data_IF_210062629466
#
_entry.id   IF_210062629466
#
_cell.length_a   1.000
_cell.length_b   1.000
_cell.length_c   1.000
_cell.angle_alpha   90.00
_cell.angle_beta   90.00
_cell.angle_gamma   90.00
#
_symmetry.space_group_name_H-M   'P 1'
#
loop_
_entity.id
_entity.type
_entity.pdbx_description
1 polymer ?
#
# COMPACT_ATOMS: atom_id res chain seq x y z
N UNK A 1 -16.68 11.08 8.02
CA UNK A 1 -16.12 9.57 7.71
C UNK A 1 -16.88 8.58 8.77
N UNK A 2 -17.20 8.47 9.69
CA UNK A 2 -17.95 7.20 10.29
C UNK A 2 -18.53 6.78 9.27
N UNK A 3 -19.90 7.57 8.95
CA UNK A 3 -20.60 7.01 7.81
C UNK A 3 -20.18 6.19 6.84
N UNK A 4 -18.79 6.80 6.06
CA UNK A 4 -18.50 5.93 5.64
C UNK A 4 -17.76 4.93 5.89
N UNK A 5 -17.30 4.70 7.18
CA UNK A 5 -16.13 3.96 7.91
C UNK A 5 -17.60 2.50 8.03
N UNK A 6 -18.78 3.04 8.86
CA UNK A 6 -20.06 1.92 9.12
C UNK A 6 -20.47 1.44 7.60
N UNK A 7 -20.56 2.15 6.30
CA UNK A 7 -21.07 1.64 5.08
C UNK A 7 -19.58 0.53 4.79
N UNK A 8 -18.78 0.61 5.07
CA UNK A 8 -17.66 -0.06 4.79
C UNK A 8 -17.36 -1.37 5.42
N UNK A 9 -17.73 -1.04 6.92
CA UNK A 9 -17.86 -2.58 7.50
C UNK A 9 -19.47 -3.28 7.87
N UNK A 10 -20.40 -2.26 7.28
CA UNK A 10 -21.81 -3.27 6.68
C UNK A 10 -21.47 -3.98 5.20
N UNK A 11 -20.60 -3.24 4.30
CA UNK A 11 -20.12 -4.28 2.77
C UNK A 11 -19.38 -5.65 3.40
N UNK A 12 -18.35 -4.99 4.07
CA UNK A 12 -17.50 -6.33 4.41
C UNK A 12 -18.36 -7.63 5.83
N UNK A 13 -19.13 -7.28 5.88
CA UNK A 13 -20.22 -8.20 7.02
C UNK A 13 -20.89 -9.15 5.76
N UNK A 14 -21.75 -8.23 4.90
CA UNK A 14 -22.51 -8.80 3.80
C UNK A 14 -21.30 -9.55 2.84
N UNK A 15 -20.42 -9.11 2.72
CA UNK A 15 -19.32 -10.26 2.05
C UNK A 15 -19.33 -11.36 2.71
N UNK A 16 -18.79 -11.34 4.19
CA UNK A 16 -18.88 -12.83 5.24
C UNK A 16 -20.10 -13.73 4.85
N UNK A 17 -21.29 -13.05 4.80
CA UNK A 17 -22.44 -13.86 4.93
C UNK A 17 -22.29 -14.29 3.47
N UNK A 18 -22.23 -13.87 2.18
CA UNK A 18 -22.17 -14.41 1.15
C UNK A 18 -21.08 -15.46 1.01
N UNK A 19 -20.13 -15.06 1.45
CA UNK A 19 -19.01 -16.11 1.17
C UNK A 19 -19.26 -17.84 2.29
N UNK A 20 -20.50 -17.58 2.45
CA UNK A 20 -21.22 -18.70 3.54
C UNK A 20 -21.75 -19.61 2.68
N UNK A 21 -22.42 -18.55 1.80
CA UNK A 21 -23.33 -19.05 0.95
C UNK A 21 -23.36 -20.44 0.16
N UNK A 22 -24.21 -20.96 -0.11
CA UNK A 22 -23.60 -22.60 -0.74
C UNK A 22 -23.72 -22.65 -2.31
N UNK A 23 -24.28 -21.22 -2.86
CA UNK A 23 -24.23 -21.12 -4.08
C UNK A 23 -23.09 -20.20 -4.76
N UNK A 24 -22.09 -19.23 -3.66
CA UNK A 24 -20.85 -18.87 -4.13
C UNK A 24 -19.71 -19.59 -3.62
N UNK A 25 -19.89 -20.83 -2.33
CA UNK A 25 -18.84 -21.75 -2.47
C UNK A 25 -19.13 -22.83 -3.18
N UNK A 26 -19.99 -23.03 -4.29
CA UNK A 26 -20.24 -23.58 -5.52
C UNK A 26 -19.24 -22.98 -7.03
N UNK A 27 -19.30 -22.01 -6.70
CA UNK A 27 -18.66 -21.12 -7.74
C UNK A 27 -17.07 -20.83 -7.46
N UNK A 28 -16.28 -21.30 -7.81
CA UNK A 28 -14.82 -21.07 -7.71
C UNK A 28 -14.27 -20.04 -7.55
N UNK A 29 -14.78 -19.26 -8.79
CA UNK A 29 -14.39 -18.02 -9.65
C UNK A 29 -15.15 -16.69 -8.33
N UNK A 30 -16.10 -16.81 -8.40
CA UNK A 30 -16.99 -16.07 -7.39
C UNK A 30 -17.15 -16.41 -6.15
N UNK A 31 -16.65 -17.37 -5.42
CA UNK A 31 -15.65 -17.19 -4.23
C UNK A 31 -14.43 -16.21 -3.86
N UNK A 32 -13.41 -16.74 -5.09
CA UNK A 32 -12.28 -16.17 -4.81
C UNK A 32 -12.45 -14.58 -5.21
N UNK A 33 -13.29 -14.15 -6.13
CA UNK A 33 -13.56 -12.58 -5.93
C UNK A 33 -14.03 -11.85 -5.11
N UNK A 34 -15.15 -12.65 -4.27
CA UNK A 34 -15.40 -12.20 -2.78
C UNK A 34 -14.76 -12.37 -1.59
N UNK A 35 -13.60 -13.51 -1.40
CA UNK A 35 -12.64 -13.59 -0.43
C UNK A 35 -11.44 -12.39 -0.82
N UNK A 36 -11.25 -12.23 -1.71
CA UNK A 36 -10.39 -10.82 -2.60
C UNK A 36 -11.11 -9.38 -1.93
N UNK A 37 -12.22 -9.09 -2.14
CA UNK A 37 -12.58 -8.04 -1.53
C UNK A 37 -13.40 -8.27 -0.47
N UNK A 38 -13.42 -9.23 0.47
CA UNK A 38 -13.45 -8.99 1.79
C UNK A 38 -11.91 -8.50 2.43
N UNK A 39 -10.99 -9.26 1.71
CA UNK A 39 -9.69 -9.18 2.53
C UNK A 39 -9.47 -7.75 1.92
N UNK A 40 -9.39 -7.29 0.99
CA UNK A 40 -9.08 -5.88 0.74
C UNK A 40 -9.75 -4.82 2.01
N UNK A 41 -11.00 -5.04 2.63
CA UNK A 41 -11.58 -4.18 3.14
C UNK A 41 -11.23 -4.46 4.54
N UNK A 42 -10.43 -5.94 5.43
CA UNK A 42 -10.37 -6.61 6.66
C UNK A 42 -9.55 -5.43 7.52
N UNK A 43 -8.41 -4.90 6.57
CA UNK A 43 -7.75 -3.80 7.68
C UNK A 43 -8.30 -2.78 8.11
N UNK A 44 -9.31 -1.88 7.37
CA UNK A 44 -10.03 -1.04 7.55
C UNK A 44 -11.22 -1.21 8.07
N UNK A 45 -11.51 -2.20 8.62
CA UNK A 45 -12.67 -2.75 9.50
C UNK A 45 -12.47 -3.22 10.82
N UNK A 46 -11.36 -3.89 11.17
CA UNK A 46 -10.37 -3.93 11.54
C UNK A 46 -10.02 -2.91 12.74
N UNK A 47 -8.93 -1.91 11.92
CA UNK A 47 -8.93 -0.74 12.65
C UNK A 47 -10.19 0.31 13.02
N UNK A 48 -11.40 -0.34 12.03
CA UNK A 48 -12.38 1.02 12.73
C UNK A 48 -13.02 0.26 13.88
N UNK A 49 -13.39 -1.11 13.67
CA UNK A 49 -13.49 -2.12 15.19
C UNK A 49 -12.77 -1.59 16.40
N UNK A 50 -11.78 -1.51 16.20
CA UNK A 50 -10.73 -0.61 17.48
C UNK A 50 -11.34 0.61 17.93
N UNK A 51 -11.27 1.23 16.79
CA UNK A 51 -12.09 2.71 16.87
C UNK A 51 -13.13 2.46 18.06
N UNK A 52 -14.08 2.14 16.92
CA UNK A 52 -15.43 2.10 18.13
C UNK A 52 -15.11 1.61 19.38
N UNK A 53 -14.05 0.62 19.79
CA UNK A 53 -13.94 0.23 21.22
C UNK A 53 -13.75 1.31 22.29
N UNK A 54 -12.46 1.94 21.78
CA UNK A 54 -11.94 3.15 22.01
C UNK A 54 -12.66 4.56 22.22
N UNK A 55 -13.89 4.59 21.17
CA UNK A 55 -15.18 5.51 21.89
C UNK A 55 -16.25 5.27 22.67
N UNK A 56 -16.24 3.85 22.58
CA UNK A 56 -17.17 3.17 23.74
C UNK A 56 -16.80 3.18 25.32
N UNK A 57 -15.17 2.83 25.37
CA UNK A 57 -14.77 3.05 26.80
C UNK A 57 -14.48 4.05 27.16
N UNK A 58 -14.34 5.16 26.49
CA UNK A 58 -14.15 6.68 26.68
C UNK A 58 -15.54 7.16 26.76
N UNK A 59 -16.33 6.97 26.34
CA UNK A 59 -18.31 7.13 26.62
C UNK A 59 -18.32 6.80 28.43
N UNK A 60 -17.94 5.43 28.25
CA UNK A 60 -17.98 4.54 29.79
C UNK A 60 -17.20 4.93 30.85
N UNK A 61 -16.45 5.73 30.59
CA UNK A 61 -15.31 6.67 31.73
C UNK A 61 -16.24 7.76 32.19
N UNK A 62 -16.66 8.68 31.04
CA UNK A 62 -17.03 9.65 31.06
C UNK A 62 -18.29 9.56 31.50
N UNK A 63 -19.17 8.72 31.51
CA UNK A 63 -20.45 8.40 32.38
C UNK A 63 -20.22 7.93 33.74
N UNK A 64 -18.92 7.06 34.30
CA UNK A 64 -18.47 7.32 35.37
C UNK A 64 -18.02 8.44 36.04
N UNK A 65 -17.61 9.77 35.86
CA UNK A 65 -17.12 10.09 36.31
C UNK A 65 -18.69 11.19 36.41
N UNK A 66 -19.25 11.40 36.00
CA UNK A 66 -20.59 12.06 35.86
C UNK A 66 -21.31 11.41 37.09
N UNK A 67 -20.99 10.18 37.49
CA UNK A 67 -21.85 9.68 38.42
C UNK A 67 -21.55 10.39 39.75
N UNK A 68 -22.46 10.29 40.42
CA UNK A 68 -22.67 11.30 41.81
C UNK A 68 -22.11 10.30 43.16
N UNK A 69 -22.66 9.20 42.65
CA UNK A 69 -22.97 8.02 43.93
C UNK A 69 -21.18 6.97 43.76
N UNK A 70 -20.04 7.51 42.82
CA UNK A 70 -19.01 7.15 42.97
C UNK A 70 -17.87 8.06 43.74
N UNK A 71 -16.83 7.26 44.32
CA UNK A 71 -16.04 7.71 44.90
C UNK A 71 -15.06 8.49 44.13
N UNK A 72 -14.53 9.59 45.14
CA UNK A 72 -13.30 10.10 44.60
C UNK A 72 -12.38 9.55 43.55
N UNK A 73 -11.89 8.57 43.92
CA UNK A 73 -10.42 7.81 43.60
C UNK A 73 -11.02 7.33 42.45
N UNK A 74 -11.86 6.54 42.40
CA UNK A 74 -12.79 5.80 41.35
C UNK A 74 -12.65 7.00 40.05
N UNK A 75 -13.27 8.33 40.67
CA UNK A 75 -13.59 9.49 39.62
C UNK A 75 -11.94 9.56 38.63
N UNK A 76 -10.74 10.15 39.94
CA UNK A 76 -9.98 10.45 39.36
C UNK A 76 -8.91 9.35 38.40
N UNK A 77 -9.14 8.26 38.59
CA UNK A 77 -8.62 6.96 37.59
C UNK A 77 -9.48 7.18 36.53
N UNK A 78 -10.70 7.23 36.61
CA UNK A 78 -11.54 7.06 35.07
C UNK A 78 -10.50 8.85 34.34
N UNK A 79 -10.61 9.99 35.35
CA UNK A 79 -10.02 10.74 34.54
C UNK A 79 -8.38 10.71 33.93
N UNK A 80 -7.70 10.18 34.11
CA UNK A 80 -6.62 9.46 33.75
C UNK A 80 -6.65 8.54 32.55
N UNK A 81 -7.91 7.58 32.45
CA UNK A 81 -7.98 6.96 31.16
C UNK A 81 -8.71 7.34 30.27
N UNK A 82 -9.48 8.60 30.44
CA UNK A 82 -10.17 9.53 29.62
C UNK A 82 -9.18 10.32 28.73
N UNK A 83 -7.82 10.53 29.59
CA UNK A 83 -6.71 11.40 28.72
C UNK A 83 -6.01 10.44 27.41
N UNK A 84 -5.72 9.51 28.73
CA UNK A 84 -5.15 8.36 27.39
C UNK A 84 -6.04 7.97 26.46
N UNK A 85 -7.18 7.39 26.64
CA UNK A 85 -8.51 7.05 25.16
C UNK A 85 -8.37 8.10 24.47
N UNK A 86 -8.07 9.39 24.49
CA UNK A 86 -8.46 10.37 24.17
C UNK A 86 -7.36 10.53 23.03
N UNK A 87 -5.92 10.54 23.90
CA UNK A 87 -4.22 10.02 22.71
C UNK A 87 -4.39 8.81 21.65
N UNK A 88 -5.04 7.96 22.46
CA UNK A 88 -5.44 6.97 21.42
C UNK A 88 -6.37 6.96 20.51
N UNK A 89 -7.62 7.47 20.59
CA UNK A 89 -8.53 7.58 19.70
C UNK A 89 -7.98 8.69 18.64
N UNK A 90 -7.04 10.02 18.57
CA UNK A 90 -6.33 11.09 18.13
C UNK A 90 -5.85 9.84 16.70
N UNK A 91 -4.63 9.22 17.48
CA UNK A 91 -4.16 8.62 16.34
C UNK A 91 -4.69 7.47 15.54
N UNK A 92 -5.54 6.84 16.39
CA UNK A 92 -6.67 5.85 15.21
C UNK A 92 -7.01 6.51 14.51
N UNK A 93 -7.96 7.54 14.65
CA UNK A 93 -8.41 8.55 13.85
C UNK A 93 -7.81 8.89 12.41
N UNK A 94 -6.55 9.19 12.78
CA UNK A 94 -5.28 9.68 12.01
C UNK A 94 -5.14 8.32 10.71
N UNK A 95 -5.01 7.33 11.48
CA UNK A 95 -4.71 5.80 10.58
C UNK A 95 -5.73 5.42 9.57
N UNK A 96 -6.83 5.67 10.65
CA UNK A 96 -8.05 5.57 9.73
C UNK A 96 -8.52 6.56 8.29
N UNK A 97 -7.93 7.95 8.54
CA UNK A 97 -7.67 8.64 7.89
C UNK A 97 -6.92 8.47 6.52
N UNK A 98 -5.68 7.94 6.68
CA UNK A 98 -5.38 7.32 5.68
C UNK A 98 -5.26 5.98 5.18
N UNK A 99 -5.86 5.02 5.52
CA UNK A 99 -6.87 3.61 4.95
C UNK A 99 -7.76 4.42 4.54
N UNK A 100 -8.30 5.20 4.35
CA UNK A 100 -9.61 5.94 3.84
C UNK A 100 -9.04 6.09 2.67
N UNK A 101 -7.86 6.44 1.76
CA UNK A 101 -7.46 7.43 0.78
C UNK A 101 -7.51 5.97 -0.20
N UNK A 102 -8.60 6.15 -1.34
CA UNK A 102 -8.68 5.19 -2.33
C UNK A 102 -7.47 4.68 -3.01
N UNK A 103 -7.09 3.43 -2.79
CA UNK A 103 -5.64 2.80 -3.51
C UNK A 103 -5.91 2.94 -4.96
N UNK A 104 -5.25 2.91 -5.54
CA UNK A 104 -4.81 3.47 -6.97
C UNK A 104 -5.05 1.81 -7.24
N UNK A 105 -6.23 1.15 -8.19
CA UNK A 105 -6.66 -0.19 -8.73
C UNK A 105 -5.65 -0.51 -9.63
N UNK A 106 -4.76 -0.18 -9.75
CA UNK A 106 -3.54 -0.21 -10.73
C UNK A 106 -2.12 -0.83 -9.42
N UNK A 107 -2.24 0.01 -8.07
CA UNK A 107 -0.95 -0.66 -7.47
C UNK A 107 -0.44 -1.95 -6.96
N UNK A 108 -1.52 -2.80 -7.20
CA UNK A 108 -1.17 -4.38 -6.91
C UNK A 108 -0.47 -4.74 -8.34
N UNK A 109 -0.52 -4.21 -9.36
CA UNK A 109 0.23 -4.69 -10.29
C UNK A 109 1.28 -5.19 -11.18
N UNK A 110 1.89 -5.81 -11.24
CA UNK A 110 3.03 -5.99 -12.04
C UNK A 110 2.98 -4.70 -12.84
N UNK A 111 4.26 -4.44 -13.39
CA UNK A 111 4.80 -3.44 -14.20
C UNK A 111 5.59 -3.35 -14.87
N UNK A 112 5.75 -3.17 -16.35
CA UNK A 112 7.01 -3.23 -17.59
C UNK A 112 7.24 -1.99 -17.77
N UNK A 113 8.59 -2.24 -17.33
CA UNK A 113 9.65 -1.22 -17.04
C UNK A 113 10.64 -1.10 -18.72
N UNK A 114 10.57 -0.24 -19.43
CA UNK A 114 11.26 0.19 -20.76
C UNK A 114 12.33 1.48 -19.93
N UNK A 115 13.22 1.07 -20.73
CA UNK A 115 14.36 1.99 -20.61
C UNK A 115 14.71 2.13 -22.07
N UNK A 116 15.21 3.15 -22.56
CA UNK A 116 15.66 3.68 -23.97
C UNK A 116 16.74 4.65 -24.41
N UNK A 117 18.03 4.35 -24.44
CA UNK A 117 18.63 5.65 -24.75
C UNK A 117 18.55 6.43 -25.49
N UNK A 118 18.25 7.78 -25.01
CA UNK A 118 18.17 9.18 -25.60
C UNK A 118 19.23 9.85 -25.95
N UNK A 119 19.19 11.29 -25.78
CA UNK A 119 20.31 11.99 -26.72
C UNK A 119 21.64 11.16 -25.70
N UNK A 120 22.85 11.11 -26.52
CA UNK A 120 24.19 10.71 -25.99
C UNK A 120 24.88 9.39 -26.67
N UNK A 121 24.15 9.19 -27.41
CA UNK A 121 25.19 7.82 -28.13
C UNK A 121 24.95 6.84 -27.59
N UNK A 122 26.74 6.17 -27.21
CA UNK A 122 27.15 5.31 -27.06
C UNK A 122 26.92 5.39 -25.60
N UNK A 123 27.28 6.56 -24.60
CA UNK A 123 27.10 6.76 -23.50
C UNK A 123 25.68 6.55 -22.94
N UNK A 124 24.85 6.98 -23.92
CA UNK A 124 23.79 6.77 -23.02
C UNK A 124 22.89 5.21 -23.33
N UNK A 125 23.63 5.00 -24.26
CA UNK A 125 23.12 3.12 -23.97
C UNK A 125 23.74 2.36 -22.92
N UNK A 126 25.23 2.68 -22.19
CA UNK A 126 25.63 2.48 -21.10
C UNK A 126 25.00 3.24 -20.44
N UNK A 127 24.08 4.32 -19.67
CA UNK A 127 23.40 4.78 -18.92
C UNK A 127 22.11 3.97 -18.85
N UNK A 128 21.38 3.63 -19.54
CA UNK A 128 20.52 2.44 -20.02
C UNK A 128 20.85 1.40 -19.08
N UNK A 129 21.83 1.00 -19.07
CA UNK A 129 22.39 -0.48 -18.71
C UNK A 129 22.66 -0.20 -17.03
N UNK A 130 22.88 0.76 -16.74
CA UNK A 130 22.88 1.86 -15.34
C UNK A 130 22.04 1.60 -14.99
N UNK A 131 20.92 2.43 -15.23
CA UNK A 131 19.28 2.10 -14.71
C UNK A 131 19.16 0.59 -14.44
N UNK A 132 18.81 -0.25 -15.84
CA UNK A 132 18.58 -1.60 -15.68
C UNK A 132 19.18 -2.31 -14.41
N UNK A 133 19.84 -1.82 -14.52
CA UNK A 133 21.10 -2.67 -12.96
C UNK A 133 20.54 -2.12 -11.75
N UNK A 134 20.15 -0.95 -11.81
CA UNK A 134 19.43 -0.31 -10.69
C UNK A 134 18.24 -0.80 -10.05
N UNK A 135 18.04 -0.74 -11.35
CA UNK A 135 16.09 -1.34 -11.01
C UNK A 135 16.29 -2.88 -10.38
N UNK A 136 16.99 -3.91 -11.13
CA UNK A 136 17.23 -5.32 -10.74
C UNK A 136 17.59 -5.61 -9.34
N UNK A 137 18.46 -4.33 -8.98
CA UNK A 137 19.14 -4.83 -7.50
C UNK A 137 17.73 -3.98 -6.61
N UNK A 138 17.49 -2.85 -7.13
CA UNK A 138 15.69 -2.08 -6.50
C UNK A 138 14.71 -3.12 -6.15
N UNK A 139 14.58 -4.28 -7.39
CA UNK A 139 13.56 -5.04 -7.11
C UNK A 139 13.61 -6.68 -6.36
N UNK A 140 15.35 -6.58 -6.25
CA UNK A 140 15.64 -8.07 -5.42
C UNK A 140 15.81 -7.74 -4.16
N UNK A 141 16.13 -6.20 -3.67
CA UNK A 141 15.90 -5.81 -2.31
C UNK A 141 14.10 -5.42 -1.51
N UNK A 142 13.45 -5.84 -2.65
CA UNK A 142 12.05 -5.73 -2.32
C UNK A 142 11.15 -7.50 -2.75
N UNK A 143 12.31 -8.47 -3.03
CA UNK A 143 11.66 -10.06 -2.73
C UNK A 143 10.59 -9.85 -4.59
N UNK A 144 11.17 -8.41 -5.60
CA UNK A 144 10.29 -8.52 -6.90
C UNK A 144 11.22 -9.62 -7.95
N UNK A 145 10.17 -10.46 -8.65
CA UNK A 145 11.11 -11.24 -9.41
C UNK A 145 10.68 -10.17 -10.62
N UNK A 146 12.59 -10.60 -11.62
CA UNK A 146 12.18 -9.28 -13.05
C UNK A 146 12.43 -10.62 -13.99
N UNK A 147 11.34 -10.66 -15.18
CA UNK A 147 11.21 -11.28 -16.12
C UNK A 147 11.55 -10.19 -17.67
N UNK A 148 12.34 -10.74 -18.06
CA UNK A 148 12.93 -9.89 -19.35
C UNK A 148 12.01 -10.20 -20.27
N UNK A 149 11.74 -9.22 -21.28
CA UNK A 149 10.68 -9.70 -22.45
C UNK A 149 11.56 -9.33 -23.54
N UNK A 150 12.51 -7.64 -23.65
CA UNK A 150 13.37 -8.09 -24.72
C UNK A 150 14.35 -7.24 -24.19
N UNK A 151 15.90 -6.84 -24.83
CA UNK A 151 16.30 -6.59 -24.97
C UNK A 151 17.41 -5.86 -26.57
N UNK A 152 17.97 -4.92 -26.34
CA UNK A 152 18.71 -4.07 -27.58
C UNK A 152 19.88 -3.92 -27.15
N UNK A 153 20.98 -4.78 -26.99
CA UNK A 153 22.29 -4.62 -26.29
C UNK A 153 23.20 -4.23 -27.44
N UNK A 154 24.63 -3.18 -26.80
CA UNK A 154 25.25 -2.71 -27.62
C UNK A 154 26.56 -3.17 -27.70
N UNK A 155 27.30 -3.21 -28.48
CA UNK A 155 28.68 -4.19 -28.43
C UNK A 155 29.66 -3.36 -27.33
N UNK A 156 29.28 -2.13 -26.76
CA UNK A 156 30.00 -1.59 -25.04
C UNK A 156 29.36 -2.43 -23.99
N UNK A 157 28.61 -3.03 -23.77
CA UNK A 157 28.19 -3.56 -22.95
C UNK A 157 26.57 -2.82 -22.40
N UNK A 158 26.05 -1.67 -22.97
CA UNK A 158 25.21 -1.03 -22.70
C UNK A 158 23.41 -1.87 -24.02
N UNK A 159 22.29 -0.38 -23.15
CA UNK A 159 21.50 -1.03 -23.83
C UNK A 159 20.98 -0.04 -24.78
N UNK A 160 20.94 -0.35 -26.13
CA UNK A 160 19.61 0.80 -27.04
C UNK A 160 18.09 0.77 -26.28
N UNK A 161 17.82 -0.39 -26.12
CA UNK A 161 16.30 -0.56 -25.61
C UNK A 161 16.63 -1.72 -24.73
N UNK A 162 16.20 -1.78 -23.50
CA UNK A 162 15.13 -2.82 -22.74
C UNK A 162 14.15 -2.96 -22.02
N UNK A 163 13.48 -3.89 -22.31
CA UNK A 163 11.75 -4.24 -21.92
C UNK A 163 12.05 -5.07 -20.76
N UNK A 164 11.86 -5.09 -19.42
CA UNK A 164 11.64 -6.22 -18.76
C UNK A 164 9.96 -5.93 -17.84
N UNK A 165 9.79 -7.23 -17.17
CA UNK A 165 8.58 -7.24 -16.44
C UNK A 165 9.11 -7.43 -14.80
N UNK A 166 8.85 -6.50 -14.19
CA UNK A 166 9.18 -6.53 -12.76
C UNK A 166 7.32 -7.11 -11.53
N UNK A 167 7.61 -8.46 -11.39
CA UNK A 167 6.53 -9.02 -11.06
C UNK A 167 6.82 -8.99 -9.16
N UNK A 168 5.50 -8.60 -8.98
CA UNK A 168 5.67 -8.51 -7.10
C UNK A 168 4.62 -7.93 -6.73
N UNK A 169 4.33 -7.84 -5.45
CA UNK A 169 3.27 -6.85 -4.90
C UNK A 169 3.80 -5.90 -4.65
N UNK A 170 2.93 -4.56 -5.00
CA UNK A 170 2.88 -2.86 -5.03
C UNK A 170 3.95 -2.60 -5.88
N UNK A 171 4.34 -3.90 -6.57
CA UNK A 171 5.29 -2.76 -8.11
C UNK A 171 4.74 -1.57 -8.54
N UNK A 172 3.98 -1.72 -9.11
CA UNK A 172 3.82 -0.95 -10.08
C UNK A 172 3.35 0.58 -8.70
N UNK A 173 3.00 0.48 -7.97
CA UNK A 173 2.54 1.57 -7.02
C UNK A 173 3.76 2.06 -6.54
N UNK A 174 4.98 2.07 -6.50
CA UNK A 174 6.50 2.60 -6.55
C UNK A 174 7.22 3.22 -7.74
N UNK A 175 6.70 1.94 -8.39
CA UNK A 175 7.87 2.58 -9.92
C UNK A 175 7.26 3.48 -10.84
N UNK A 176 5.47 4.18 -10.52
CA UNK A 176 5.21 4.67 -11.19
C UNK A 176 5.00 6.01 -11.00
N UNK A 177 6.21 6.47 -10.58
CA UNK A 177 6.92 7.73 -10.45
C UNK A 177 8.14 7.73 -11.31
N UNK A 178 8.36 7.11 -11.37
CA UNK A 178 10.07 6.48 -12.54
C UNK A 178 9.75 7.09 -14.06
N UNK A 179 8.58 7.17 -14.46
CA UNK A 179 8.17 7.38 -15.63
C UNK A 179 8.88 8.98 -15.96
N UNK A 180 9.96 8.98 -16.75
CA UNK A 180 10.08 10.10 -17.75
C UNK A 180 11.71 10.35 -18.36
N UNK A 181 12.21 11.53 -18.29
CA UNK A 181 13.63 11.34 -18.81
C UNK A 181 14.40 11.54 -17.70
N UNK A 182 15.42 10.65 -17.59
CA UNK A 182 16.46 10.39 -16.53
C UNK A 182 18.03 11.54 -17.36
N UNK A 183 18.33 12.24 -16.42
CA UNK A 183 19.53 13.10 -17.14
C UNK A 183 21.00 12.37 -16.35
N UNK A 184 21.92 12.37 -17.31
CA UNK A 184 23.01 12.01 -16.35
C UNK A 184 24.32 12.98 -16.60
N UNK A 185 25.02 13.01 -16.15
CA UNK A 185 26.58 14.03 -15.85
C UNK A 185 27.78 13.74 -15.58
N UNK A 186 28.27 13.13 -16.84
CA UNK A 186 29.61 12.46 -16.22
C UNK A 186 31.00 12.33 -17.21
N UNK A 187 31.70 12.46 -17.04
CA UNK A 187 33.13 12.09 -17.82
C UNK A 187 32.63 10.81 -18.56
N UNK A 188 32.31 11.15 -19.77
CA UNK A 188 32.16 9.68 -20.95
C UNK A 188 33.11 8.86 -20.90
N UNK A 189 32.40 7.21 -20.79
CA UNK A 189 33.56 6.39 -21.02
C UNK A 189 34.18 5.96 -21.91
N UNK A 190 33.04 6.74 -23.16
CA UNK A 190 33.67 6.64 -24.55
C UNK A 190 35.16 7.83 -24.88
N UNK A 191 34.89 8.50 -24.43
CA UNK A 191 36.06 9.74 -24.55
C UNK A 191 37.14 9.57 -23.56
N UNK A 192 37.58 8.77 -22.75
CA UNK A 192 38.59 8.61 -22.32
C UNK A 192 39.60 7.99 -22.79
N UNK A 193 39.77 8.08 -23.81
CA UNK A 193 40.74 6.67 -25.19
C UNK A 193 41.99 7.96 -25.59
#
# INVERSE_FOLDING_TARGET
MLEKLDFIEEKYDDLSRKIGDIEVISDPQLYQKYCKEQSDLEEIVTSYREYKSILKNLQEDKDMVMNEKLEKEMKELAEEEIKQLEGERDKKEQELKVLLIPRDPNDEKNVFIEIRAGAGGDEAALFAGDLFRMYTRYAERHNWKIEMMSSNETGLGGFKEVVFQVKGNAAYSRLKYESGVHRVQRVPETEAG
#
